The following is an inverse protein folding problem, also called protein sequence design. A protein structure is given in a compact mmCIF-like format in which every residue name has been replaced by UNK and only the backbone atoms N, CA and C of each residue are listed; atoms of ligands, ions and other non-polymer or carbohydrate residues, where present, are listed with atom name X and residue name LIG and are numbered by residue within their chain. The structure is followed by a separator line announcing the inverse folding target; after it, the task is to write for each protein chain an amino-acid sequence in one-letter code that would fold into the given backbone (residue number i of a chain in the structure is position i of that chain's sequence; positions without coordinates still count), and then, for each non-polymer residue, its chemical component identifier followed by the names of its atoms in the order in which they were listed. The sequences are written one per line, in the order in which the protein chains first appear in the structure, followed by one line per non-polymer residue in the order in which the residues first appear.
data_IF_617081018844
#
_entry.id   IF_617081018844
#
_cell.length_a   1.000
_cell.length_b   1.000
_cell.length_c   1.000
_cell.angle_alpha   90.00
_cell.angle_beta   90.00
_cell.angle_gamma   90.00
#
_symmetry.space_group_name_H-M   'P 1'
#
loop_
_entity.id
_entity.type
_entity.pdbx_description
1 polymer ?
#
# COMPACT_ATOMS: atom_id res chain seq x y z
N UNK A 1 -11.05 3.13 -18.75
CA UNK A 1 -10.15 3.96 -17.96
C UNK A 1 -10.25 4.58 -16.77
N UNK A 2 -11.01 5.50 -16.51
CA UNK A 2 -10.34 5.82 -15.11
C UNK A 2 -11.34 5.03 -14.11
N UNK A 3 -12.92 4.50 -14.31
CA UNK A 3 -13.67 3.80 -13.28
C UNK A 3 -12.98 2.29 -13.27
N UNK A 4 -12.27 1.78 -13.76
CA UNK A 4 -11.00 0.47 -13.79
C UNK A 4 -10.30 0.70 -12.78
N UNK A 5 -9.11 1.95 -12.90
CA UNK A 5 -8.22 2.17 -11.74
C UNK A 5 -9.00 2.53 -11.04
N UNK A 6 -10.00 3.38 -10.64
CA UNK A 6 -10.84 3.41 -9.16
C UNK A 6 -11.42 2.24 -8.58
N UNK A 7 -11.55 1.30 -9.51
CA UNK A 7 -11.80 0.33 -8.88
C UNK A 7 -11.17 -0.90 -8.39
N UNK A 8 -9.79 -0.85 -8.83
CA UNK A 8 -8.78 -1.48 -8.37
C UNK A 8 -7.91 -0.82 -7.11
N UNK A 9 -7.88 0.48 -7.00
CA UNK A 9 -7.86 1.59 -5.73
C UNK A 9 -8.68 0.42 -4.61
N UNK A 10 -10.02 0.95 -5.04
CA UNK A 10 -11.07 0.39 -3.73
C UNK A 10 -10.69 -1.19 -3.50
N UNK A 11 -10.51 -2.18 -4.24
CA UNK A 11 -10.19 -3.69 -4.39
C UNK A 11 -8.45 -3.55 -3.28
N UNK A 12 -7.73 -2.68 -4.18
CA UNK A 12 -6.35 -2.55 -3.20
C UNK A 12 -5.98 -2.34 -1.81
N UNK A 13 -6.95 -0.92 -1.76
CA UNK A 13 -7.11 -0.59 -0.23
C UNK A 13 -7.98 -1.56 1.03
N UNK A 14 -8.99 -1.99 0.15
CA UNK A 14 -10.01 -3.09 1.14
C UNK A 14 -9.19 -4.35 1.23
N UNK A 15 -8.41 -4.74 0.75
CA UNK A 15 -7.92 -6.00 1.16
C UNK A 15 -6.44 -5.10 2.10
N UNK A 16 -6.24 -4.26 1.63
CA UNK A 16 -4.95 -3.91 2.83
C UNK A 16 -5.18 -3.12 3.84
N UNK A 17 -6.39 -2.78 4.12
CA UNK A 17 -7.40 -2.68 5.18
C UNK A 17 -7.31 -4.05 6.50
N UNK A 18 -8.22 -4.84 5.55
CA UNK A 18 -8.35 -6.17 5.95
C UNK A 18 -7.12 -6.87 6.57
N UNK A 19 -5.56 -6.84 5.67
CA UNK A 19 -4.35 -7.49 6.50
C UNK A 19 -3.69 -6.46 8.00
N UNK A 20 -4.14 -5.01 7.52
CA UNK A 20 -3.41 -3.77 8.85
C UNK A 20 -4.76 -4.49 10.29
N UNK A 21 -5.97 -4.61 9.85
CA UNK A 21 -6.85 -5.20 11.11
C UNK A 21 -6.53 -7.08 11.69
N UNK A 22 -6.30 -7.43 10.48
CA UNK A 22 -6.04 -8.97 10.66
C UNK A 22 -4.70 -8.76 11.90
N UNK A 23 -3.44 -8.06 12.10
CA UNK A 23 -2.25 -7.39 12.02
C UNK A 23 -2.72 -6.82 13.46
N UNK A 24 -3.59 -6.20 13.60
CA UNK A 24 -3.74 -5.64 15.00
C UNK A 24 -4.75 -5.98 15.70
N UNK A 25 -5.44 -7.05 15.19
CA UNK A 25 -6.16 -8.42 16.01
C UNK A 25 -4.95 -9.37 16.85
N UNK A 26 -4.25 -9.36 15.74
CA UNK A 26 -3.57 -10.76 16.40
C UNK A 26 -2.10 -10.48 16.98
N UNK A 27 -2.35 -8.85 17.33
CA UNK A 27 -0.79 -8.11 17.93
C UNK A 27 -0.72 -9.13 19.23
N UNK A 28 -1.76 -9.51 19.74
CA UNK A 28 -2.23 -10.23 21.37
C UNK A 28 -1.22 -11.07 21.07
N UNK A 29 -1.40 -12.32 20.03
CA UNK A 29 -0.78 -13.54 19.90
C UNK A 29 0.59 -13.21 19.99
N UNK A 30 0.70 -11.88 18.65
CA UNK A 30 2.43 -11.67 18.74
C UNK A 30 3.00 -11.22 20.10
N UNK A 31 2.60 -10.69 20.89
CA UNK A 31 3.32 -10.51 21.94
C UNK A 31 3.26 -11.00 23.14
N UNK A 32 2.56 -11.82 23.00
CA UNK A 32 2.49 -13.42 24.21
C UNK A 32 2.85 -14.03 23.52
N UNK A 33 2.60 -15.19 22.54
CA UNK A 33 2.62 -16.41 21.97
C UNK A 33 4.35 -16.46 20.94
N UNK A 34 4.57 -15.17 20.51
CA UNK A 34 5.68 -15.36 19.94
C UNK A 34 5.83 -15.66 18.72
N UNK A 35 4.50 -16.22 17.54
CA UNK A 35 4.27 -16.51 16.63
C UNK A 35 4.58 -15.37 15.46
N UNK A 36 6.06 -15.00 15.10
CA UNK A 36 6.21 -14.34 13.87
C UNK A 36 5.86 -14.68 12.62
N UNK A 37 3.91 -14.02 13.01
CA UNK A 37 3.69 -13.90 11.06
C UNK A 37 4.45 -12.52 10.71
N UNK A 38 5.13 -13.17 9.62
CA UNK A 38 5.66 -11.71 8.94
C UNK A 38 4.48 -10.86 7.87
N UNK A 39 3.94 -10.31 9.01
CA UNK A 39 2.35 -9.93 8.44
C UNK A 39 2.61 -8.44 8.10
N UNK A 40 4.03 -7.79 8.25
CA UNK A 40 4.50 -6.91 7.93
C UNK A 40 4.81 -6.69 6.27
N UNK A 41 5.23 -7.72 5.75
CA UNK A 41 5.44 -7.82 4.26
C UNK A 41 4.42 -7.95 3.75
N UNK A 42 3.10 -8.45 3.61
CA UNK A 42 1.96 -8.87 2.67
C UNK A 42 1.77 -6.91 3.40
N UNK A 43 1.75 -6.40 3.82
CA UNK A 43 0.87 -5.20 4.54
C UNK A 43 1.95 -4.24 4.06
N UNK A 44 2.94 -4.18 3.61
CA UNK A 44 4.03 -3.43 2.64
C UNK A 44 3.28 -3.74 1.33
N UNK A 45 3.57 -4.67 0.48
CA UNK A 45 2.80 -4.81 -0.35
C UNK A 45 1.76 -4.31 -0.66
N UNK A 46 0.55 -4.84 -0.10
CA UNK A 46 -0.58 -4.15 -0.05
C UNK A 46 -0.90 -2.54 -0.22
N UNK A 47 -0.04 -2.04 0.20
CA UNK A 47 0.42 -0.74 0.61
C UNK A 47 0.72 -0.03 -0.66
N UNK A 48 2.34 -0.72 -1.12
CA UNK A 48 2.91 -0.36 -2.46
C UNK A 48 2.13 -0.41 -3.44
N UNK A 49 1.02 -1.38 -3.81
CA UNK A 49 0.20 -1.76 -4.95
C UNK A 49 -0.92 -0.52 -5.12
N UNK A 50 -1.67 -0.08 -3.81
CA UNK A 50 -2.40 0.78 -3.80
C UNK A 50 -1.87 2.09 -4.07
N UNK A 51 -0.53 2.58 -3.53
CA UNK A 51 -0.26 3.77 -4.08
C UNK A 51 0.21 3.78 -5.49
N UNK A 52 0.82 2.23 -6.10
CA UNK A 52 0.73 2.30 -7.16
C UNK A 52 -0.40 2.65 -8.18
N UNK A 53 -1.25 2.34 -7.75
CA UNK A 53 -2.55 2.64 -8.67
C UNK A 53 -3.09 4.14 -8.48
N UNK A 54 -2.98 5.02 -7.25
CA UNK A 54 -3.01 6.16 -7.16
C UNK A 54 -2.09 7.32 -8.10
N UNK A 55 -0.64 6.32 -8.19
CA UNK A 55 -0.08 7.37 -8.91
C UNK A 55 -0.51 7.60 -10.68
N UNK A 56 -0.95 5.89 -10.84
CA UNK A 56 -1.76 5.66 -12.16
C UNK A 56 -2.88 6.63 -12.50
N UNK A 57 -3.71 6.84 -11.29
CA UNK A 57 -4.70 7.87 -11.11
C UNK A 57 -4.43 9.37 -11.28
N UNK A 58 -3.87 9.67 -10.27
CA UNK A 58 -3.28 11.08 -9.89
C UNK A 58 -2.36 11.68 -12.01
N UNK A 59 -1.36 10.32 -12.33
CA UNK A 59 -1.26 10.64 -14.02
C UNK A 59 -1.92 10.67 -15.25
N UNK A 60 -3.37 10.13 -14.71
CA UNK A 60 -4.14 10.27 -16.04
C UNK A 60 -5.66 11.60 -15.46
N UNK A 61 -5.96 11.78 -13.95
CA UNK A 61 -6.90 12.63 -13.72
C UNK A 61 -6.25 14.13 -13.78
N UNK A 62 -5.13 14.36 -13.24
CA UNK A 62 -4.66 15.97 -12.66
C UNK A 62 -3.92 16.49 -13.74
N UNK A 63 -4.20 17.84 -14.01
CA UNK A 63 -3.23 18.49 -14.49
C UNK A 63 -2.54 19.62 -14.03
N UNK A 64 -1.45 20.14 -14.67
CA UNK A 64 -0.62 20.98 -14.43
C UNK A 64 0.52 20.50 -13.15
N UNK A 65 0.77 21.36 -12.20
CA UNK A 65 1.88 20.75 -10.95
C UNK A 65 1.16 20.46 -9.84
N UNK A 66 -0.64 19.80 -9.58
CA UNK A 66 -0.69 18.69 -9.03
C UNK A 66 -0.37 17.40 -9.77
N UNK A 67 -0.33 17.04 -11.27
CA UNK A 67 0.13 15.52 -11.53
C UNK A 67 1.27 15.33 -10.99
N UNK A 68 2.17 16.35 -11.10
CA UNK A 68 3.39 16.07 -10.72
C UNK A 68 3.69 15.92 -9.24
N UNK A 69 2.96 16.62 -8.41
CA UNK A 69 3.22 16.35 -6.86
C UNK A 69 2.42 14.78 -6.55
N UNK A 70 1.20 15.08 -6.37
CA UNK A 70 0.47 13.90 -5.96
C UNK A 70 1.22 12.66 -7.19
N UNK A 71 1.54 12.71 -7.89
CA UNK A 71 2.18 11.14 -8.85
C UNK A 71 3.45 11.14 -7.83
N UNK A 72 4.28 11.92 -7.78
CA UNK A 72 5.74 11.64 -7.48
C UNK A 72 5.57 11.84 -6.14
N UNK A 73 4.98 11.90 -5.23
CA UNK A 73 4.75 11.41 -3.98
C UNK A 73 4.47 10.22 -4.17
N UNK A 74 3.32 9.64 -4.59
CA UNK A 74 2.65 8.03 -4.34
C UNK A 74 3.51 7.45 -4.47
N UNK A 75 4.09 7.75 -6.16
CA UNK A 75 5.41 6.71 -6.50
C UNK A 75 6.54 7.06 -5.45
N UNK A 76 7.00 7.79 -4.95
CA UNK A 76 8.08 7.95 -4.04
C UNK A 76 8.00 6.74 -2.82
N UNK A 77 6.23 6.34 -2.07
CA UNK A 77 6.41 6.17 -1.30
C UNK A 77 5.82 4.50 -1.50
N UNK A 78 5.78 4.05 -2.51
CA UNK A 78 5.64 2.62 -3.37
C UNK A 78 6.93 2.22 -3.19
N UNK A 79 8.55 3.25 -3.95
CA UNK A 79 9.28 2.53 -3.95
C UNK A 79 10.29 2.74 -2.46
N UNK A 80 10.05 3.09 -1.42
CA UNK A 80 10.30 3.20 -0.71
C UNK A 80 9.99 2.07 0.56
N UNK A 81 8.11 1.65 0.02
CA UNK A 81 7.96 0.18 0.44
C UNK A 81 8.51 -0.98 0.29
N UNK A 82 8.87 -0.52 -1.18
CA UNK A 82 9.46 -1.99 -2.01
C UNK A 82 10.95 -2.20 -1.32
N UNK A 83 11.47 -1.22 -1.04
CA UNK A 83 12.75 -1.33 -0.84
C UNK A 83 13.48 -1.62 0.44
N UNK A 84 11.94 -1.18 1.55
CA UNK A 84 12.05 -1.65 3.02
C UNK A 84 11.65 -2.85 3.04
N UNK A 85 11.17 -3.62 2.37
CA UNK A 85 10.82 -5.38 2.08
C UNK A 85 12.35 -5.57 1.64
N UNK A 86 13.34 -5.70 1.21
CA UNK A 86 14.62 -6.06 0.99
C UNK A 86 15.70 -5.77 2.08
N UNK A 87 15.23 -4.93 3.27
CA UNK A 87 16.13 -4.52 4.61
C UNK A 87 16.01 -4.68 5.79
N UNK A 88 14.37 -5.38 5.72
CA UNK A 88 13.86 -6.40 6.61
C UNK A 88 13.86 -7.65 6.18
N UNK A 89 15.05 -8.44 6.60
CA UNK A 89 14.98 -9.52 6.30
C UNK A 89 15.26 -10.61 7.49
#
# INVERSE_FOLDING_TARGET
MKKFIDLMIIISASIASILILCTLLTSYQFFYVGQMFYSYMPIQLGVAITMGFLTMRFWQNEHGNKKIIYSTLSLSISIILLLSISIVK
#
